data_IF_691020745297
#
_entry.id   IF_691020745297
#
_cell.length_a   1.000
_cell.length_b   1.000
_cell.length_c   1.000
_cell.angle_alpha   90.00
_cell.angle_beta   90.00
_cell.angle_gamma   90.00
#
_symmetry.space_group_name_H-M   'P 1'
#
loop_
_entity.id
_entity.type
_entity.pdbx_description
1 polymer ?
#
# COMPACT_ATOMS: atom_id res chain seq x y z
N UNK A 1 58.31 -33.49 -24.55
CA UNK A 1 56.96 -32.48 -25.13
C UNK A 1 56.19 -32.73 -24.26
N UNK A 2 55.90 -32.11 -23.32
CA UNK A 2 54.54 -32.27 -22.75
C UNK A 2 53.46 -31.07 -22.96
N UNK A 3 52.86 -30.99 -23.88
CA UNK A 3 51.75 -29.63 -23.87
C UNK A 3 50.92 -29.35 -23.18
N UNK A 4 50.66 -28.28 -22.23
CA UNK A 4 49.81 -28.01 -21.18
C UNK A 4 48.58 -27.18 -22.61
N UNK A 5 46.91 -27.91 -21.53
CA UNK A 5 45.88 -27.61 -21.73
C UNK A 5 45.65 -25.79 -21.32
N UNK A 6 44.63 -25.65 -21.84
CA UNK A 6 44.29 -24.18 -21.41
C UNK A 6 43.14 -24.16 -20.42
N UNK A 7 42.76 -24.16 -19.20
CA UNK A 7 42.32 -23.92 -18.25
C UNK A 7 40.88 -22.86 -18.28
N UNK A 8 39.82 -23.55 -19.18
CA UNK A 8 38.24 -22.38 -19.70
C UNK A 8 38.21 -22.27 -17.84
N UNK A 9 37.84 -20.49 -17.46
CA UNK A 9 37.34 -19.70 -16.45
C UNK A 9 35.87 -19.95 -16.90
N UNK A 10 34.90 -20.55 -15.81
CA UNK A 10 33.33 -20.98 -16.54
C UNK A 10 32.80 -19.23 -16.02
N UNK A 11 32.69 -18.19 -16.79
CA UNK A 11 32.13 -16.98 -15.64
C UNK A 11 30.69 -17.29 -15.25
N UNK A 12 30.41 -17.08 -14.29
CA UNK A 12 29.10 -17.29 -13.94
C UNK A 12 28.62 -16.29 -13.56
N UNK A 13 27.43 -15.86 -14.28
CA UNK A 13 27.29 -14.37 -14.83
C UNK A 13 25.71 -14.41 -13.74
N UNK A 14 25.95 -14.83 -12.24
CA UNK A 14 24.63 -14.72 -11.56
C UNK A 14 23.67 -13.49 -12.33
N UNK A 15 22.19 -14.01 -12.49
CA UNK A 15 21.17 -12.70 -12.72
C UNK A 15 21.27 -12.48 -11.39
N UNK A 16 21.33 -11.29 -11.27
CA UNK A 16 20.55 -10.84 -9.72
C UNK A 16 19.23 -10.22 -10.61
N UNK A 17 17.92 -10.87 -10.09
CA UNK A 17 16.51 -10.49 -10.05
C UNK A 17 16.65 -9.52 -8.94
N UNK A 18 16.24 -8.24 -9.78
CA UNK A 18 15.68 -7.27 -8.96
C UNK A 18 14.28 -7.47 -8.46
N UNK A 19 14.29 -7.64 -7.47
CA UNK A 19 12.57 -8.25 -7.02
C UNK A 19 12.08 -6.60 -6.69
N UNK A 20 11.22 -5.81 -7.30
CA UNK A 20 10.55 -4.94 -6.63
C UNK A 20 9.65 -5.20 -5.70
N UNK A 21 10.32 -5.00 -4.32
CA UNK A 21 9.54 -4.85 -3.23
C UNK A 21 8.84 -3.56 -2.56
N UNK A 22 7.85 -3.82 -2.86
CA UNK A 22 6.99 -2.19 -2.32
C UNK A 22 7.72 -2.18 -1.24
N UNK A 23 8.55 -0.39 -1.15
CA UNK A 23 9.38 -0.16 -0.10
C UNK A 23 8.48 0.39 1.28
N UNK A 24 8.28 0.00 2.03
CA UNK A 24 7.57 0.44 3.45
C UNK A 24 9.22 1.24 4.22
N UNK A 25 8.61 2.78 4.19
CA UNK A 25 9.93 3.31 4.72
C UNK A 25 9.08 3.84 6.41
N UNK A 26 9.81 3.70 7.44
CA UNK A 26 9.10 4.77 8.71
C UNK A 26 10.28 5.52 9.38
N UNK A 27 10.30 6.37 9.35
CA UNK A 27 11.20 7.12 9.95
C UNK A 27 10.30 8.65 11.04
N UNK A 28 11.12 8.84 11.89
CA UNK A 28 10.48 10.14 12.55
C UNK A 28 11.55 11.48 11.77
N UNK A 29 10.68 12.60 11.83
CA UNK A 29 10.86 13.89 10.96
C UNK A 29 10.72 15.17 11.74
N UNK A 30 11.65 15.70 12.09
CA UNK A 30 11.23 16.92 12.56
C UNK A 30 10.87 18.03 11.77
N UNK A 31 9.54 18.39 11.82
CA UNK A 31 9.31 19.36 10.76
C UNK A 31 8.71 20.74 11.12
N UNK A 32 9.43 21.84 10.95
CA UNK A 32 9.66 23.10 11.37
C UNK A 32 8.43 23.87 12.18
N UNK A 33 7.04 23.62 11.85
CA UNK A 33 6.37 24.14 12.37
C UNK A 33 5.47 23.20 13.00
N UNK A 34 4.92 21.93 12.51
CA UNK A 34 4.41 21.06 13.16
C UNK A 34 4.99 20.13 14.41
N UNK A 35 6.59 20.30 14.72
CA UNK A 35 6.95 19.56 15.61
C UNK A 35 7.34 18.26 15.13
N UNK A 36 7.66 17.46 16.22
CA UNK A 36 7.74 16.36 15.37
C UNK A 36 6.86 15.02 14.76
N UNK A 37 7.34 14.43 13.54
CA UNK A 37 6.22 13.79 13.22
C UNK A 37 7.14 12.54 12.97
N UNK A 38 5.77 11.83 12.47
CA UNK A 38 5.91 10.10 12.50
C UNK A 38 5.83 9.83 10.72
N UNK A 39 6.60 9.93 9.72
CA UNK A 39 6.44 9.40 8.14
C UNK A 39 6.53 8.12 8.00
N UNK A 40 5.54 7.50 7.60
CA UNK A 40 5.68 5.91 6.86
C UNK A 40 5.02 6.37 5.79
N UNK A 41 6.03 5.80 4.39
CA UNK A 41 5.78 5.68 3.27
C UNK A 41 5.57 4.32 2.90
N UNK A 42 4.58 4.06 1.59
CA UNK A 42 4.30 2.75 0.87
C UNK A 42 4.89 3.38 -0.33
N UNK A 43 5.25 2.52 -1.36
CA UNK A 43 5.78 3.00 -2.63
C UNK A 43 5.51 1.68 -3.12
N UNK A 44 5.35 1.55 -4.46
CA UNK A 44 5.10 0.05 -5.54
C UNK A 44 4.01 -0.73 -5.51
N UNK A 45 4.60 -2.07 -4.96
CA UNK A 45 3.42 -3.17 -5.31
C UNK A 45 3.53 -3.35 -3.74
N UNK A 46 2.16 -3.16 -3.10
CA UNK A 46 2.04 -3.77 -1.67
C UNK A 46 2.26 -5.47 -1.84
N UNK A 47 3.12 -5.81 -1.38
CA UNK A 47 3.59 -7.33 -1.00
C UNK A 47 3.44 -8.11 0.33
N UNK A 48 3.53 -9.53 0.43
CA UNK A 48 3.51 -9.94 1.86
C UNK A 48 4.51 -9.78 2.09
N UNK A 49 4.79 -9.44 3.95
CA UNK A 49 5.48 -9.11 4.84
C UNK A 49 5.62 -7.40 4.93
N UNK A 50 4.85 -6.48 4.22
CA UNK A 50 4.75 -4.66 3.88
C UNK A 50 4.69 -4.88 5.74
N UNK A 51 3.48 -5.28 5.95
CA UNK A 51 2.44 -5.15 7.37
C UNK A 51 3.36 -5.08 8.23
N UNK A 52 4.38 -6.10 7.97
CA UNK A 52 5.00 -6.49 9.51
C UNK A 52 6.68 -5.44 9.16
N UNK A 53 7.10 -5.36 7.94
CA UNK A 53 7.96 -4.11 7.91
C UNK A 53 7.08 -2.36 8.53
N UNK A 54 5.87 -2.23 8.18
CA UNK A 54 5.32 -0.93 8.66
C UNK A 54 5.28 -0.97 10.37
N UNK A 55 4.62 -2.23 10.78
CA UNK A 55 4.89 -2.54 12.21
C UNK A 55 5.92 -2.47 12.91
N UNK A 56 6.89 -3.24 12.37
CA UNK A 56 8.44 -3.27 12.75
C UNK A 56 9.08 -1.40 12.66
N UNK A 57 8.60 -0.86 11.74
CA UNK A 57 9.03 0.81 11.67
C UNK A 57 8.44 1.56 12.30
N UNK A 58 6.93 1.37 12.62
CA UNK A 58 6.23 2.00 13.97
C UNK A 58 6.59 1.66 15.60
N UNK A 59 6.78 0.70 15.71
CA UNK A 59 7.63 -0.15 17.21
C UNK A 59 9.00 0.43 17.28
N UNK A 60 9.80 0.51 16.13
CA UNK A 60 11.16 1.12 16.38
C UNK A 60 11.19 2.67 16.85
N UNK A 61 10.00 3.58 16.30
CA UNK A 61 10.01 4.75 16.31
C UNK A 61 9.09 5.24 17.60
N UNK A 62 9.58 4.74 19.09
CA UNK A 62 8.55 5.18 20.08
C UNK A 62 8.76 6.58 20.66
N UNK A 63 7.64 6.89 21.45
CA UNK A 63 7.06 8.29 21.89
C UNK A 63 6.04 9.08 21.02
N UNK A 64 5.99 10.41 21.59
CA UNK A 64 5.11 11.45 21.01
C UNK A 64 5.31 11.94 19.87
N UNK A 65 4.66 11.83 18.76
CA UNK A 65 4.34 12.93 18.00
C UNK A 65 2.94 14.03 17.66
N UNK A 66 3.33 14.88 17.20
CA UNK A 66 2.60 16.04 16.97
C UNK A 66 1.37 15.40 16.14
N UNK A 67 1.72 14.48 14.73
CA UNK A 67 1.48 14.07 13.74
C UNK A 67 1.95 12.51 13.29
N UNK A 68 1.18 11.76 12.63
CA UNK A 68 1.62 10.21 12.01
C UNK A 68 0.94 10.80 10.40
N UNK A 69 1.99 10.65 9.80
CA UNK A 69 1.25 10.79 7.87
C UNK A 69 1.91 9.23 7.69
N UNK A 70 1.23 8.85 6.75
CA UNK A 70 1.07 7.44 6.06
C UNK A 70 1.18 8.06 4.70
N UNK A 71 2.29 8.35 3.95
CA UNK A 71 2.65 8.91 2.38
C UNK A 71 2.16 7.32 1.53
N UNK A 72 1.12 7.88 0.71
CA UNK A 72 1.38 7.10 -0.68
C UNK A 72 1.25 7.15 -1.82
N UNK A 73 2.34 6.21 -2.47
CA UNK A 73 2.88 6.42 -3.87
C UNK A 73 2.71 4.71 -4.41
N UNK A 74 1.30 4.58 -4.52
CA UNK A 74 1.66 2.70 -5.04
C UNK A 74 0.74 2.66 -6.13
N UNK A 75 0.74 1.24 -6.92
CA UNK A 75 0.05 0.51 -7.40
C UNK A 75 -1.17 -0.42 -7.05
N UNK A 76 -0.65 -0.74 -5.84
CA UNK A 76 -1.38 -1.62 -4.80
C UNK A 76 -1.13 -2.64 -4.80
N UNK A 77 -1.81 -3.86 -4.51
CA UNK A 77 -0.88 -5.19 -4.71
C UNK A 77 -2.08 -6.05 -3.82
N UNK A 78 -1.41 -6.99 -2.93
CA UNK A 78 -2.27 -7.70 -1.85
C UNK A 78 -3.10 -7.49 -1.11
N UNK A 79 -4.48 -8.13 -1.01
CA UNK A 79 -5.97 -7.48 -0.48
C UNK A 79 -5.75 -7.47 0.86
N UNK A 80 -4.66 -8.84 1.19
CA UNK A 80 -4.93 -9.31 3.01
C UNK A 80 -3.66 -8.39 3.31
N UNK A 81 -3.01 -8.02 2.98
CA UNK A 81 -1.84 -7.55 3.13
C UNK A 81 -2.09 -5.88 3.95
N UNK A 82 -2.93 -5.27 2.76
CA UNK A 82 -3.71 -3.90 2.77
C UNK A 82 -4.31 -3.57 3.74
N UNK A 83 -5.37 -4.76 4.20
CA UNK A 83 -6.43 -5.13 5.46
C UNK A 83 -5.34 -4.89 6.48
N UNK A 84 -4.48 -5.23 6.11
CA UNK A 84 -3.63 -5.68 7.93
C UNK A 84 -2.75 -4.27 8.21
N UNK A 85 -2.19 -3.63 6.98
CA UNK A 85 -1.43 -2.61 7.44
C UNK A 85 -2.47 -1.34 7.87
N UNK A 86 -3.79 -1.34 6.64
CA UNK A 86 -5.06 -0.64 7.15
C UNK A 86 -5.17 -0.19 8.45
N UNK A 87 -5.63 -1.41 8.95
CA UNK A 87 -6.03 -1.65 10.26
C UNK A 87 -5.11 -0.82 11.45
N UNK A 88 -3.78 -1.48 11.20
CA UNK A 88 -2.37 -0.78 11.78
C UNK A 88 -2.23 0.81 11.91
N UNK A 89 -2.77 1.08 10.68
CA UNK A 89 -2.56 2.77 10.14
C UNK A 89 -4.00 3.01 11.21
N UNK A 90 -4.73 3.00 11.15
CA UNK A 90 -6.28 2.95 12.04
C UNK A 90 -5.94 3.46 13.24
N UNK A 91 -5.36 2.15 13.83
CA UNK A 91 -5.38 2.14 15.57
C UNK A 91 -3.99 2.49 16.11
N UNK A 92 -2.96 2.94 15.31
CA UNK A 92 -1.86 3.82 15.50
C UNK A 92 -2.25 4.87 15.18
N UNK A 93 -3.11 5.57 14.45
CA UNK A 93 -3.78 7.18 14.48
C UNK A 93 -3.44 7.93 13.15
N UNK A 94 -2.53 6.96 12.21
CA UNK A 94 -2.02 7.86 11.13
C UNK A 94 -3.28 8.12 10.48
N UNK A 95 -2.80 9.65 9.82
CA UNK A 95 -3.31 10.45 8.85
C UNK A 95 -3.00 9.99 7.22
N UNK A 96 -3.59 9.74 5.96
CA UNK A 96 -2.87 9.12 4.71
C UNK A 96 -2.53 10.21 3.89
N UNK A 97 -2.09 10.71 3.04
CA UNK A 97 -1.50 11.54 2.12
C UNK A 97 -1.20 10.79 0.99
N UNK A 98 -2.02 11.35 -0.62
CA UNK A 98 -1.55 11.25 -1.79
C UNK A 98 -0.92 12.07 -2.37
N UNK A 99 0.91 12.33 -2.10
CA UNK A 99 1.60 13.74 -2.46
C UNK A 99 1.13 13.89 -3.98
N UNK A 100 1.66 15.25 -4.04
CA UNK A 100 1.10 15.91 -5.81
C UNK A 100 1.73 15.00 -6.74
N UNK A 101 2.63 14.18 -6.59
CA UNK A 101 3.70 13.29 -7.30
C UNK A 101 3.22 12.18 -7.22
N UNK A 102 2.22 11.79 -6.51
CA UNK A 102 2.17 10.45 -5.99
C UNK A 102 0.83 9.69 -6.63
N UNK A 103 0.97 8.34 -6.83
CA UNK A 103 -0.36 7.89 -7.04
C UNK A 103 -0.93 6.65 -6.20
N UNK A 104 -2.12 6.47 -6.24
CA UNK A 104 -2.81 5.64 -5.02
C UNK A 104 -4.08 4.33 -5.88
N UNK A 105 -3.21 3.60 -6.60
CA UNK A 105 -3.77 2.71 -7.56
C UNK A 105 -4.68 1.11 -6.78
N UNK A 106 -5.69 0.43 -7.43
CA UNK A 106 -6.07 -0.54 -6.78
C UNK A 106 -6.47 -0.62 -5.59
N UNK A 107 -6.02 -1.85 -4.63
CA UNK A 107 -5.98 -2.38 -3.30
C UNK A 107 -4.73 -0.69 -2.44
N UNK A 108 -4.22 0.33 -2.90
CA UNK A 108 -3.58 1.36 -2.24
C UNK A 108 -4.65 2.14 -1.59
N UNK A 109 -5.98 2.22 -2.21
CA UNK A 109 -7.07 2.62 -1.42
C UNK A 109 -7.71 2.08 -0.22
N UNK A 110 -7.69 1.02 0.02
CA UNK A 110 -7.38 0.64 1.40
C UNK A 110 -6.58 0.72 2.53
N UNK A 111 -5.60 1.46 2.34
CA UNK A 111 -4.52 2.03 3.02
C UNK A 111 -4.93 3.66 3.41
N UNK A 112 -5.62 4.17 1.85
CA UNK A 112 -6.27 5.75 2.12
C UNK A 112 -7.08 5.40 3.00
N UNK A 113 -7.73 4.79 2.98
CA UNK A 113 -9.26 4.47 3.52
C UNK A 113 -8.81 4.81 5.15
N UNK A 114 -7.72 3.82 5.14
CA UNK A 114 -7.94 3.72 6.20
C UNK A 114 -7.00 5.16 7.90
N UNK A 115 -6.86 6.12 6.94
CA UNK A 115 -6.79 7.39 7.75
C UNK A 115 -7.80 7.76 8.57
N UNK A 116 -7.35 8.99 9.73
CA UNK A 116 -7.88 9.38 11.05
C UNK A 116 -8.73 10.67 9.84
N UNK A 117 -7.28 11.47 8.92
CA UNK A 117 -7.77 12.53 8.28
C UNK A 117 -7.15 11.88 6.64
N UNK A 118 -7.37 12.05 5.48
CA UNK A 118 -7.01 11.85 4.51
C UNK A 118 -6.78 12.82 3.60
N UNK A 119 -5.28 12.88 2.78
CA UNK A 119 -5.64 14.06 1.97
C UNK A 119 -5.07 13.08 0.85
N UNK A 120 -5.53 13.81 -0.67
CA UNK A 120 -5.40 14.01 -1.92
C UNK A 120 -5.01 14.93 -2.70
N UNK A 121 -3.57 14.82 -3.22
CA UNK A 121 -2.87 15.80 -3.99
C UNK A 121 -2.61 15.16 -5.58
N UNK A 122 -2.47 14.03 -5.01
CA UNK A 122 -1.97 13.83 -6.41
C UNK A 122 -2.95 12.55 -7.14
N UNK A 123 -3.03 11.40 -7.97
CA UNK A 123 -4.00 10.99 -8.27
C UNK A 123 -4.66 9.58 -7.38
N UNK A 124 -5.20 9.23 -7.66
CA UNK A 124 -6.17 7.72 -7.12
C UNK A 124 -7.44 7.35 -8.14
N UNK A 125 -6.42 5.69 -8.41
CA UNK A 125 -7.01 4.89 -9.34
C UNK A 125 -8.02 3.67 -8.81
N UNK A 126 -9.20 3.27 -9.31
CA UNK A 126 -10.04 2.09 -8.90
C UNK A 126 -10.12 1.33 -10.38
N UNK A 127 -9.94 0.09 -10.24
CA UNK A 127 -9.72 -1.38 -10.88
C UNK A 127 -9.97 -2.07 -9.57
N UNK A 128 -10.57 -3.28 -10.53
CA UNK A 128 -10.88 -4.54 -9.68
C UNK A 128 -9.62 -5.04 -8.91
N UNK A 129 -9.12 -5.54 -7.98
CA UNK A 129 -8.30 -6.21 -7.36
C UNK A 129 -7.55 -7.64 -8.58
N UNK A 130 -6.68 -7.45 -9.15
CA UNK A 130 -5.88 -8.11 -9.96
C UNK A 130 -5.10 -9.54 -9.36
N UNK A 131 -5.47 -10.58 -9.55
CA UNK A 131 -4.15 -11.78 -8.97
C UNK A 131 -3.09 -11.88 -10.33
N UNK A 132 -2.19 -11.36 -10.31
CA UNK A 132 -1.37 -11.52 -11.38
C UNK A 132 -0.56 -13.09 -11.31
N UNK A 133 -0.96 -14.21 -10.38
CA UNK A 133 0.06 -15.11 -10.99
C UNK A 133 -0.64 -16.16 -10.92
N UNK A 134 -2.63 -16.41 -11.44
CA UNK A 134 -3.65 -17.45 -11.27
C UNK A 134 -3.88 -18.08 -9.57
N UNK A 135 -3.43 -17.91 -8.76
CA UNK A 135 -3.14 -18.49 -7.07
C UNK A 135 -4.47 -17.29 -6.31
N UNK A 136 -5.38 -16.86 -7.21
CA UNK A 136 -6.63 -16.61 -6.51
C UNK A 136 -7.36 -17.00 -5.99
N UNK A 137 -7.57 -18.96 -6.12
CA UNK A 137 -8.13 -19.80 -5.33
C UNK A 137 -7.14 -20.52 -4.10
N UNK A 138 -5.81 -19.78 -4.11
CA UNK A 138 -4.71 -20.42 -3.21
C UNK A 138 -5.50 -19.30 -2.12
N UNK A 139 -5.12 -17.88 -2.59
CA UNK A 139 -5.20 -16.63 -1.42
C UNK A 139 -6.54 -16.65 -1.38
N UNK A 140 -7.65 -16.76 -1.83
CA UNK A 140 -8.95 -17.21 -1.49
C UNK A 140 -9.36 -18.40 -0.19
N UNK A 141 -8.37 -19.23 -0.27
CA UNK A 141 -8.87 -20.29 0.54
C UNK A 141 -7.52 -19.93 1.84
N UNK A 142 -6.76 -19.27 1.86
CA UNK A 142 -6.33 -18.65 2.86
C UNK A 142 -6.44 -17.15 3.61
N UNK A 143 -7.69 -16.92 3.16
CA UNK A 143 -7.79 -15.24 3.29
C UNK A 143 -9.45 -15.15 3.57
N UNK A 144 -9.88 -16.83 3.36
CA UNK A 144 -11.72 -16.85 3.68
C UNK A 144 -12.46 -16.61 4.98
N UNK A 145 -11.61 -15.98 5.76
CA UNK A 145 -11.78 -15.41 7.29
C UNK A 145 -12.33 -13.90 7.30
N UNK A 146 -13.63 -13.78 7.97
CA UNK A 146 -13.86 -12.37 8.27
C UNK A 146 -12.95 -11.33 8.16
N UNK A 147 -11.86 -11.86 8.84
CA UNK A 147 -10.56 -10.68 8.71
C UNK A 147 -10.36 -10.06 7.65
N UNK A 148 -10.37 -10.43 6.43
CA UNK A 148 -10.11 -10.08 5.27
C UNK A 148 -10.93 -9.86 4.52
N UNK A 149 -12.41 -9.49 5.25
CA UNK A 149 -13.66 -9.36 3.89
C UNK A 149 -12.72 -7.97 3.88
N UNK A 150 -13.25 -7.65 2.42
CA UNK A 150 -13.21 -5.80 2.10
C UNK A 150 -14.24 -5.45 2.47
N UNK A 151 -15.32 -5.90 2.32
CA UNK A 151 -16.71 -4.88 2.68
C UNK A 151 -16.83 -4.85 4.24
N UNK A 152 -16.35 -5.04 5.21
CA UNK A 152 -16.69 -5.55 6.40
C UNK A 152 -15.05 -4.42 7.06
N UNK A 153 -13.84 -4.70 6.12
CA UNK A 153 -12.84 -3.69 6.25
C UNK A 153 -13.09 -2.26 6.12
N UNK A 154 -14.14 -1.81 4.75
CA UNK A 154 -14.94 -0.19 4.62
C UNK A 154 -15.28 -0.10 5.50
N UNK A 155 -16.48 -0.40 5.78
CA UNK A 155 -17.04 -0.20 6.85
C UNK A 155 -16.86 0.10 8.40
N UNK A 156 -15.53 -0.76 8.48
CA UNK A 156 -14.83 -0.26 9.77
C UNK A 156 -14.21 1.00 9.47
N UNK A 157 -13.78 1.14 8.31
CA UNK A 157 -13.07 2.39 7.49
C UNK A 157 -13.64 3.85 7.71
N UNK A 158 -15.08 3.57 7.55
CA UNK A 158 -16.55 4.13 7.74
C UNK A 158 -16.28 4.85 6.16
N UNK A 159 -16.48 3.84 5.18
CA UNK A 159 -16.69 3.75 3.55
C UNK A 159 -17.73 3.15 2.85
N UNK A 160 -18.24 4.26 2.28
CA UNK A 160 -19.30 3.46 1.63
C UNK A 160 -19.26 2.42 0.51
N UNK A 161 -20.59 1.49 0.87
CA UNK A 161 -20.03 0.28 0.06
C UNK A 161 -20.20 -0.03 -1.17
N UNK A 162 -20.75 1.30 -1.73
CA UNK A 162 -20.54 2.09 -3.38
C UNK A 162 -19.01 2.06 -3.65
N UNK A 163 -18.25 1.84 -2.73
CA UNK A 163 -16.66 2.48 -3.41
C UNK A 163 -16.22 0.74 -4.07
N UNK A 164 -16.58 -0.06 -3.11
CA UNK A 164 -16.22 -1.50 -3.03
C UNK A 164 -17.04 -2.25 -4.60
N UNK A 165 -18.27 -1.55 -4.63
CA UNK A 165 -19.16 -2.21 -5.54
C UNK A 165 -18.53 -1.51 -7.00
N UNK A 166 -17.83 -0.17 -6.85
CA UNK A 166 -17.97 0.32 -8.68
C UNK A 166 -15.89 -0.21 -8.60
N UNK A 167 -15.71 -0.62 -7.83
CA UNK A 167 -14.46 -1.21 -8.37
C UNK A 167 -13.95 -2.56 -8.83
N UNK A 168 -15.27 -3.25 -8.34
CA UNK A 168 -15.65 -4.68 -8.31
C UNK A 168 -16.36 -4.66 -9.87
N UNK A 169 -16.81 -3.06 -10.40
CA UNK A 169 -17.45 -3.27 -11.89
C UNK A 169 -16.46 -2.90 -13.13
N UNK A 170 -14.84 -2.15 -12.39
CA UNK A 170 -14.49 -2.00 -13.69
C UNK A 170 -13.11 -3.55 -14.25
N UNK A 171 -13.03 -3.26 -15.04
CA UNK A 171 -12.01 -4.23 -15.50
C UNK A 171 -10.72 -4.01 -15.38
N UNK A 172 -10.04 -4.74 -14.85
CA UNK A 172 -8.70 -4.90 -14.10
C UNK A 172 -7.68 -4.28 -14.72
N UNK A 173 -7.78 -4.85 -16.56
CA UNK A 173 -6.93 -3.91 -17.39
C UNK A 173 -7.00 -2.29 -17.21
N UNK A 174 -8.13 -2.04 -16.97
CA UNK A 174 -8.92 -0.38 -17.07
C UNK A 174 -8.71 -0.28 -15.64
N UNK A 175 -8.22 1.50 -15.86
CA UNK A 175 -8.07 1.99 -14.37
C UNK A 175 -9.12 3.22 -14.69
N UNK A 176 -9.99 3.31 -13.78
CA UNK A 176 -10.60 4.93 -13.46
C UNK A 176 -10.28 5.54 -11.97
N UNK A 177 -9.47 6.89 -13.17
CA UNK A 177 -8.94 7.95 -11.83
C UNK A 177 -10.19 8.69 -11.58
N UNK A 178 -10.11 8.91 -10.18
CA UNK A 178 -11.55 9.80 -9.74
C UNK A 178 -11.37 11.28 -9.35
N UNK A 179 -12.23 11.74 -9.78
CA UNK A 179 -12.36 13.38 -9.87
C UNK A 179 -12.67 13.76 -7.97
N UNK A 180 -12.77 14.82 -7.74
CA UNK A 180 -12.97 15.38 -6.73
C UNK A 180 -14.07 15.20 -6.06
N UNK A 181 -15.42 15.35 -6.81
CA UNK A 181 -16.39 14.90 -6.70
C UNK A 181 -16.48 13.80 -6.02
N UNK A 182 -15.86 12.25 -7.06
CA UNK A 182 -15.83 11.34 -6.25
C UNK A 182 -15.27 10.53 -5.26
N UNK A 183 -13.66 11.39 -5.19
CA UNK A 183 -13.12 11.22 -3.63
C UNK A 183 -14.03 11.83 -2.73
N UNK A 184 -14.46 12.59 -2.81
CA UNK A 184 -15.76 12.97 -1.43
C UNK A 184 -16.47 12.31 -1.28
N UNK A 185 -17.72 11.63 -2.77
CA UNK A 185 -18.50 10.65 -2.51
C UNK A 185 -18.11 9.61 -1.57
N UNK A 186 -17.00 8.97 -2.14
CA UNK A 186 -16.48 7.57 -1.52
C UNK A 186 -15.65 8.00 0.36
N UNK A 187 -15.84 9.47 0.11
CA UNK A 187 -15.04 9.87 1.68
C UNK A 187 -13.77 9.73 2.02
N UNK A 188 -13.24 9.64 0.26
CA UNK A 188 -11.58 9.06 0.26
C UNK A 188 -10.80 10.57 0.63
N UNK A 189 -11.39 11.73 1.11
CA UNK A 189 -10.66 12.97 1.22
C UNK A 189 -11.75 13.45 2.59
N UNK A 190 -10.88 14.22 3.82
CA UNK A 190 -11.16 14.29 5.02
C UNK A 190 -11.75 16.20 4.28
N UNK A 191 -13.38 16.30 4.62
CA UNK A 191 -13.73 17.84 4.79
C UNK A 191 -12.83 19.06 5.37
N UNK A 192 -12.46 20.37 5.00
CA UNK A 192 -11.79 20.83 5.65
C UNK A 192 -12.95 21.28 6.52
#
# INVERSE_FOLDING_TARGET
MTRPLPRLAALCFGLFVLQAEARVEVEAVQHPTIGRMLVAKVSEEIAPGDYDALMKGVLGNPGNFARKVLMLDSIGGSVPEAIRMGRLVRETGFDTLVPSTGLCQGTCVYLLAAGRNKAVRGSVGLHRPYYAHGDASRDAALYQGVRYNASAYFREMGIPDSLLDDMQRIDPRQMRVLDPKDLARYRLISGK
#
